data_IF_742521848067
#
_entry.id   IF_742521848067
#
_cell.length_a   1.000
_cell.length_b   1.000
_cell.length_c   1.000
_cell.angle_alpha   90.00
_cell.angle_beta   90.00
_cell.angle_gamma   90.00
#
_symmetry.space_group_name_H-M   'P 1'
#
loop_
_entity.id
_entity.type
_entity.pdbx_description
1 polymer ?
#
# COMPACT_ATOMS: atom_id res chain seq x y z
N UNK A 1 -2.64 -49.89 -32.08
CA UNK A 1 -3.46 -50.81 -30.86
C UNK A 1 -4.30 -49.37 -30.60
N UNK A 2 -5.56 -49.87 -30.32
CA UNK A 2 -6.79 -49.12 -29.34
C UNK A 2 -6.41 -47.73 -28.95
N UNK A 3 -7.40 -46.11 -29.43
CA UNK A 3 -8.64 -46.01 -28.84
C UNK A 3 -9.13 -45.95 -27.71
N UNK A 4 -9.21 -44.71 -27.32
CA UNK A 4 -10.51 -43.89 -26.70
C UNK A 4 -10.18 -42.43 -26.75
N UNK A 5 -11.13 -41.94 -27.67
CA UNK A 5 -12.45 -41.44 -27.62
C UNK A 5 -12.92 -40.56 -26.44
N UNK A 6 -13.17 -39.26 -27.08
CA UNK A 6 -14.80 -38.60 -26.81
C UNK A 6 -14.75 -38.10 -25.15
N UNK A 7 -15.03 -36.39 -24.85
CA UNK A 7 -15.91 -35.50 -25.83
C UNK A 7 -15.38 -34.05 -25.63
N UNK A 8 -16.27 -33.45 -26.48
CA UNK A 8 -16.21 -32.24 -26.26
C UNK A 8 -17.60 -32.09 -26.91
N UNK A 9 -18.49 -30.94 -26.15
CA UNK A 9 -19.85 -30.42 -26.83
C UNK A 9 -20.78 -29.91 -25.67
N UNK A 10 -20.69 -28.57 -25.23
CA UNK A 10 -22.01 -27.98 -26.03
C UNK A 10 -22.17 -26.70 -25.62
N UNK A 11 -22.27 -26.46 -27.09
CA UNK A 11 -23.02 -24.69 -27.17
C UNK A 11 -24.54 -24.57 -26.05
N UNK A 12 -24.25 -23.39 -25.89
CA UNK A 12 -25.67 -22.68 -25.23
C UNK A 12 -25.51 -21.46 -26.06
N UNK A 13 -26.30 -20.77 -27.10
CA UNK A 13 -26.46 -19.79 -27.92
C UNK A 13 -27.64 -18.84 -27.59
N UNK A 14 -27.52 -17.11 -27.95
CA UNK A 14 -28.54 -16.46 -27.98
C UNK A 14 -29.59 -16.61 -27.11
N UNK A 15 -29.73 -14.93 -26.50
CA UNK A 15 -30.41 -13.78 -26.70
C UNK A 15 -29.71 -12.46 -27.55
N UNK A 16 -30.55 -11.76 -28.50
CA UNK A 16 -30.09 -10.28 -29.02
C UNK A 16 -31.14 -10.16 -29.39
N UNK A 17 -31.56 -8.55 -28.76
CA UNK A 17 -32.63 -8.13 -29.68
C UNK A 17 -32.92 -6.79 -28.26
N UNK A 18 -32.83 -5.81 -28.52
CA UNK A 18 -32.72 -4.36 -29.84
C UNK A 18 -33.73 -3.21 -29.11
N UNK A 19 -33.42 -2.05 -29.34
CA UNK A 19 -34.19 -0.80 -29.45
C UNK A 19 -35.26 -1.07 -30.20
N UNK A 20 -36.12 0.28 -29.09
CA UNK A 20 -37.58 0.87 -29.61
C UNK A 20 -37.99 1.36 -28.51
N UNK A 21 -39.09 2.29 -28.88
CA UNK A 21 -38.68 3.66 -29.43
C UNK A 21 -40.24 4.87 -28.91
N UNK A 22 -40.04 5.93 -29.60
CA UNK A 22 -41.29 6.90 -28.80
C UNK A 22 -42.68 5.97 -28.94
N UNK A 23 -43.15 7.09 -28.06
CA UNK A 23 -44.93 7.22 -27.90
C UNK A 23 -45.86 7.45 -29.04
N UNK A 24 -47.36 7.45 -28.41
CA UNK A 24 -47.82 8.51 -29.22
C UNK A 24 -48.97 8.79 -28.18
N UNK A 25 -49.86 9.75 -28.47
CA UNK A 25 -50.86 10.64 -29.05
C UNK A 25 -52.54 10.08 -27.72
N UNK A 26 -52.68 11.73 -26.92
CA UNK A 26 -54.12 11.23 -26.63
C UNK A 26 -54.54 12.95 -26.36
N UNK A 27 -55.50 13.67 -27.18
CA UNK A 27 -55.75 15.04 -27.32
C UNK A 27 -56.47 15.55 -26.54
N UNK A 28 -56.73 16.89 -25.94
CA UNK A 28 -57.67 17.56 -25.75
C UNK A 28 -57.05 18.40 -24.40
N UNK A 29 -57.07 20.09 -24.78
CA UNK A 29 -57.86 20.79 -24.07
C UNK A 29 -57.28 21.80 -22.69
N UNK A 30 -56.42 22.55 -22.76
CA UNK A 30 -56.97 24.09 -21.64
C UNK A 30 -56.40 23.76 -20.49
N UNK A 31 -55.58 24.47 -20.04
CA UNK A 31 -55.78 25.56 -18.68
C UNK A 31 -55.65 24.71 -17.11
N UNK A 32 -54.57 24.43 -16.59
CA UNK A 32 -54.53 24.86 -14.83
C UNK A 32 -52.95 24.70 -14.59
N UNK A 33 -52.68 25.38 -13.84
CA UNK A 33 -50.99 24.70 -13.00
C UNK A 33 -51.53 24.17 -11.64
N UNK A 34 -50.83 23.04 -11.67
CA UNK A 34 -50.98 22.40 -10.11
C UNK A 34 -49.75 22.94 -9.34
N UNK A 35 -50.10 23.69 -8.56
CA UNK A 35 -49.24 23.54 -7.76
C UNK A 35 -49.43 22.42 -6.71
N UNK A 36 -47.82 21.84 -6.73
CA UNK A 36 -47.82 20.52 -5.70
C UNK A 36 -46.40 20.77 -5.53
N UNK A 37 -45.79 21.27 -4.79
CA UNK A 37 -44.48 21.14 -3.70
C UNK A 37 -45.12 20.28 -2.77
N UNK A 38 -44.43 19.24 -3.18
CA UNK A 38 -43.98 17.81 -1.78
C UNK A 38 -42.80 18.75 -1.25
N UNK A 39 -42.85 18.54 0.01
CA UNK A 39 -41.66 19.12 1.01
C UNK A 39 -40.67 17.65 0.92
N UNK A 40 -39.79 18.16 0.36
CA UNK A 40 -38.49 16.59 0.25
C UNK A 40 -38.65 16.91 1.87
N UNK A 41 -39.08 15.75 2.44
CA UNK A 41 -38.46 15.28 3.84
C UNK A 41 -36.82 15.87 3.88
N UNK A 42 -36.30 16.41 4.46
CA UNK A 42 -35.00 16.28 4.72
C UNK A 42 -35.04 15.04 5.42
N UNK A 43 -34.15 14.34 4.94
CA UNK A 43 -33.17 12.84 5.83
C UNK A 43 -32.98 13.59 6.64
N UNK A 44 -32.75 13.45 7.91
CA UNK A 44 -31.65 13.93 8.92
C UNK A 44 -30.60 13.29 9.09
N UNK A 45 -29.08 13.95 8.72
CA UNK A 45 -27.82 12.92 8.48
C UNK A 45 -27.98 12.06 9.81
N UNK A 46 -27.52 11.09 9.49
CA UNK A 46 -27.00 9.85 10.13
C UNK A 46 -26.71 10.05 11.15
N UNK A 47 -27.38 9.89 12.37
CA UNK A 47 -26.36 10.19 13.63
C UNK A 47 -24.66 10.07 13.36
N UNK A 48 -23.51 11.04 13.87
CA UNK A 48 -22.26 10.71 13.59
C UNK A 48 -22.17 9.49 14.71
N UNK A 49 -21.65 8.54 14.03
CA UNK A 49 -20.66 7.93 14.77
C UNK A 49 -20.02 8.17 15.69
N UNK A 50 -20.33 7.20 17.11
CA UNK A 50 -19.65 7.80 17.84
C UNK A 50 -18.05 7.66 17.99
N UNK A 51 -17.06 8.50 17.67
CA UNK A 51 -15.73 8.20 17.21
C UNK A 51 -14.70 7.69 18.50
N UNK A 52 -14.33 6.53 18.40
CA UNK A 52 -13.43 6.49 19.23
C UNK A 52 -12.55 7.49 19.94
N UNK A 53 -12.05 7.49 21.36
CA UNK A 53 -11.05 8.16 21.82
C UNK A 53 -9.15 7.41 21.87
N UNK A 54 -9.34 6.20 21.10
CA UNK A 54 -8.09 5.72 20.96
C UNK A 54 -7.59 5.34 19.34
N UNK A 55 -6.17 5.69 19.30
CA UNK A 55 -5.84 6.34 17.81
C UNK A 55 -4.97 4.38 18.02
N UNK A 56 -5.33 3.99 17.29
CA UNK A 56 -4.20 2.40 17.37
C UNK A 56 -3.71 2.56 16.06
N UNK A 57 -2.48 2.24 16.35
CA UNK A 57 -1.05 2.38 15.36
C UNK A 57 -0.70 1.28 15.67
N UNK A 58 -0.60 0.82 14.40
CA UNK A 58 0.28 -1.20 13.86
C UNK A 58 1.27 -0.77 13.50
N UNK A 59 2.42 -1.07 13.81
CA UNK A 59 3.94 -1.77 13.78
C UNK A 59 4.55 -2.98 13.91
N UNK A 60 5.72 -2.76 13.19
CA UNK A 60 6.55 -3.92 13.73
C UNK A 60 7.81 -3.83 14.89
N UNK A 61 7.93 -2.65 15.16
CA UNK A 61 9.00 -2.36 16.36
C UNK A 61 8.78 -1.22 16.71
N UNK A 62 9.83 -0.36 17.71
CA UNK A 62 9.47 0.43 18.52
C UNK A 62 10.17 2.09 17.82
N UNK A 63 10.42 1.82 16.51
CA UNK A 63 11.05 2.76 15.90
C UNK A 63 9.94 3.95 15.12
N UNK A 64 9.02 4.05 14.86
CA UNK A 64 7.69 4.44 14.29
C UNK A 64 7.41 5.24 16.03
N UNK A 65 6.59 4.46 16.38
CA UNK A 65 6.54 4.89 17.97
C UNK A 65 7.96 5.85 18.42
N UNK A 66 8.77 5.74 18.27
CA UNK A 66 9.97 6.47 18.76
C UNK A 66 9.54 8.01 17.94
N UNK A 67 9.36 8.08 16.72
CA UNK A 67 8.86 9.37 15.21
C UNK A 67 7.73 9.78 16.52
N UNK A 68 6.91 8.98 16.67
CA UNK A 68 5.49 10.08 16.76
C UNK A 68 5.64 10.87 18.54
N UNK A 69 6.34 9.84 18.82
CA UNK A 69 6.86 10.30 20.72
C UNK A 69 7.15 11.78 20.22
N UNK A 70 8.73 12.18 19.81
CA UNK A 70 9.39 12.83 19.82
C UNK A 70 9.08 13.82 19.08
N UNK A 71 8.48 13.44 18.00
CA UNK A 71 8.05 14.95 16.60
C UNK A 71 6.27 14.70 16.97
N UNK A 72 5.45 14.29 17.70
CA UNK A 72 4.21 14.58 17.62
C UNK A 72 3.61 14.95 18.72
N UNK A 73 4.14 13.72 19.89
CA UNK A 73 3.47 13.76 21.29
C UNK A 73 4.13 14.84 22.55
N UNK A 74 5.45 14.33 22.74
CA UNK A 74 6.11 15.19 23.60
C UNK A 74 6.36 16.73 23.35
N UNK A 75 6.06 17.07 21.68
CA UNK A 75 6.33 18.58 21.22
C UNK A 75 4.40 19.24 21.29
N UNK A 76 3.35 18.21 22.03
CA UNK A 76 2.03 18.79 22.40
C UNK A 76 1.40 19.25 21.53
N UNK A 77 1.45 18.16 20.40
CA UNK A 77 0.60 18.27 19.22
C UNK A 77 -0.31 17.37 18.78
N UNK A 78 -0.46 16.37 19.70
CA UNK A 78 -1.81 14.84 20.26
C UNK A 78 -2.64 15.87 20.57
N UNK A 79 -3.87 15.66 20.20
CA UNK A 79 -4.64 16.10 20.38
C UNK A 79 -5.28 15.76 22.18
N UNK A 80 -6.09 16.84 22.83
CA UNK A 80 -6.46 16.41 24.42
C UNK A 80 -8.02 15.07 24.22
N UNK A 81 -7.92 14.10 24.94
CA UNK A 81 -8.86 13.25 25.25
C UNK A 81 -8.57 12.01 24.21
N UNK A 82 -7.41 12.24 23.28
CA UNK A 82 -7.33 11.22 22.59
C UNK A 82 -6.05 10.29 23.44
N UNK A 83 -5.97 9.13 23.22
CA UNK A 83 -4.79 8.00 23.71
C UNK A 83 -4.11 7.85 22.10
N UNK A 84 -3.23 7.07 21.92
CA UNK A 84 -2.41 6.64 21.39
C UNK A 84 -1.95 5.48 21.86
N UNK A 85 -2.46 4.05 21.30
CA UNK A 85 -2.12 2.61 21.60
C UNK A 85 -1.20 2.19 20.01
N UNK A 86 0.17 1.55 20.56
CA UNK A 86 0.75 1.00 19.91
C UNK A 86 0.49 -0.95 19.56
N UNK A 87 0.03 -1.42 18.62
CA UNK A 87 0.03 -3.34 18.68
C UNK A 87 1.61 -2.98 17.40
N UNK A 88 2.05 -3.55 18.52
CA UNK A 88 3.53 -3.71 18.42
C UNK A 88 4.07 -5.44 18.26
N UNK A 89 4.05 -6.21 16.44
CA UNK A 89 3.93 -6.78 16.49
C UNK A 89 5.40 -7.66 15.35
N UNK A 90 6.24 -8.21 15.96
CA UNK A 90 7.42 -8.76 15.10
C UNK A 90 7.29 -9.19 13.86
N UNK A 91 7.78 -8.84 13.20
CA UNK A 91 7.80 -9.27 11.55
C UNK A 91 8.16 -10.39 11.41
N UNK A 92 8.89 -11.27 12.17
CA UNK A 92 8.97 -13.11 12.23
C UNK A 92 7.84 -13.59 11.50
N UNK A 93 8.32 -14.45 10.63
CA UNK A 93 7.49 -15.49 10.09
C UNK A 93 6.18 -15.21 9.53
N UNK A 94 6.39 -13.81 8.80
CA UNK A 94 5.08 -13.09 8.47
C UNK A 94 4.22 -12.89 9.70
N UNK A 95 4.42 -12.81 11.28
CA UNK A 95 3.57 -12.73 12.05
C UNK A 95 2.75 -11.15 12.26
N UNK A 96 3.26 -10.55 12.00
CA UNK A 96 2.80 -8.79 11.63
C UNK A 96 1.88 -8.83 10.59
N UNK A 97 2.01 -9.61 9.25
CA UNK A 97 1.10 -9.38 8.01
C UNK A 97 -0.23 -10.12 8.52
N UNK A 98 0.14 -11.35 9.23
CA UNK A 98 -1.31 -11.87 9.41
C UNK A 98 -2.21 -11.31 10.93
N UNK A 99 -1.39 -10.84 11.26
CA UNK A 99 -1.68 -10.10 12.78
C UNK A 99 -2.94 -8.61 12.17
N UNK A 100 -1.91 -8.36 10.97
CA UNK A 100 -2.86 -7.06 10.73
C UNK A 100 -4.02 -7.06 10.08
N UNK A 101 -3.72 -8.33 9.07
CA UNK A 101 -4.54 -8.79 7.91
C UNK A 101 -5.67 -9.07 8.51
N UNK A 102 -6.10 -10.08 10.19
CA UNK A 102 -7.04 -10.15 10.94
C UNK A 102 -7.66 -9.37 11.55
N UNK A 103 -6.47 -8.17 11.73
CA UNK A 103 -7.61 -7.00 12.50
C UNK A 103 -8.14 -6.22 11.65
N UNK A 104 -7.65 -6.19 10.14
CA UNK A 104 -8.12 -5.42 9.05
C UNK A 104 -9.87 -6.18 9.01
N UNK A 105 -9.35 -7.39 8.59
CA UNK A 105 -10.90 -8.42 8.50
C UNK A 105 -12.44 -8.04 9.41
N UNK A 106 -11.70 -7.58 10.38
CA UNK A 106 -12.68 -7.43 11.92
C UNK A 106 -12.89 -5.90 11.76
N UNK A 107 -12.21 -4.95 10.84
CA UNK A 107 -12.40 -3.40 11.44
C UNK A 107 -14.05 -3.05 10.94
N UNK A 108 -14.73 -3.49 10.24
CA UNK A 108 -15.75 -3.14 10.22
C UNK A 108 -17.13 -3.33 11.54
N UNK A 109 -16.22 -4.16 12.18
CA UNK A 109 -17.31 -5.09 13.53
C UNK A 109 -16.63 -4.65 14.62
N UNK A 110 -15.21 -4.36 14.71
CA UNK A 110 -14.59 -3.99 15.64
C UNK A 110 -15.17 -2.51 16.82
N UNK A 111 -15.01 -2.66 17.90
CA UNK A 111 -15.80 -1.38 18.17
C UNK A 111 -14.79 0.04 18.09
N UNK A 112 -15.12 1.36 18.23
CA UNK A 112 -14.58 2.54 18.18
C UNK A 112 -13.35 2.83 18.53
N UNK A 113 -13.07 1.84 19.46
CA UNK A 113 -11.53 2.13 20.79
C UNK A 113 -11.01 1.23 20.00
N UNK A 114 -11.32 0.47 19.44
CA UNK A 114 -10.59 -0.85 18.74
C UNK A 114 -10.33 -1.64 17.28
N UNK A 115 -10.66 -0.54 16.41
CA UNK A 115 -10.57 -0.25 15.04
C UNK A 115 -8.88 0.39 14.78
N UNK A 116 -8.53 -0.73 13.89
CA UNK A 116 -7.24 -0.11 13.13
C UNK A 116 -7.04 1.13 12.51
N UNK A 117 -6.64 2.38 13.07
CA UNK A 117 -6.49 3.75 12.54
C UNK A 117 -5.04 4.01 11.83
N UNK A 118 -3.99 3.37 11.68
CA UNK A 118 -3.29 3.69 11.52
C UNK A 118 -2.27 2.32 11.14
N UNK A 119 -1.40 2.17 10.28
CA UNK A 119 -0.62 0.80 10.27
C UNK A 119 0.52 0.56 9.16
N UNK A 120 1.81 0.40 9.64
CA UNK A 120 2.62 0.52 8.76
C UNK A 120 2.78 -0.90 7.68
N UNK A 121 3.46 -0.54 6.25
CA UNK A 121 3.22 -1.66 5.48
C UNK A 121 4.96 -1.49 4.84
N UNK A 122 5.32 -2.80 4.62
CA UNK A 122 6.78 -2.54 3.87
C UNK A 122 6.46 -2.37 1.97
N UNK A 123 7.60 -2.11 1.69
CA UNK A 123 7.41 -1.51 -0.10
C UNK A 123 7.13 -3.07 -0.85
N UNK A 124 7.73 -4.15 0.08
CA UNK A 124 7.47 -5.76 -0.47
C UNK A 124 6.31 -6.39 -0.87
N UNK A 125 5.27 -5.44 -0.07
CA UNK A 125 4.07 -6.12 0.12
C UNK A 125 2.91 -5.03 0.33
N UNK A 126 3.11 -3.85 -0.13
CA UNK A 126 2.58 -2.43 -0.15
C UNK A 126 1.53 -2.50 -0.86
N UNK A 127 1.22 -3.16 -1.96
CA UNK A 127 0.65 -3.49 -3.02
C UNK A 127 -0.86 -4.21 -2.54
N UNK A 128 -0.74 -4.84 -1.76
CA UNK A 128 -1.47 -5.81 -0.86
C UNK A 128 -2.70 -5.06 -0.38
N UNK A 129 -2.09 -4.03 0.45
CA UNK A 129 -2.94 -2.92 1.03
C UNK A 129 -3.36 -1.79 0.51
N UNK A 130 -2.65 -0.82 -0.43
CA UNK A 130 -3.06 0.63 -1.26
C UNK A 130 -3.94 -0.19 -1.84
N UNK A 131 -4.42 -1.48 -2.38
CA UNK A 131 -5.35 -1.83 -3.66
C UNK A 131 -6.37 -2.33 -2.75
N UNK A 132 -6.76 -2.14 -1.44
CA UNK A 132 -7.69 -2.61 -0.52
C UNK A 132 -8.68 -1.73 -0.05
N UNK A 133 -9.47 -2.04 0.06
CA UNK A 133 -11.07 -0.58 1.07
C UNK A 133 -10.47 -0.40 1.86
N UNK A 134 -9.31 -1.00 2.85
CA UNK A 134 -8.93 -0.61 4.33
C UNK A 134 -7.77 0.35 4.11
N UNK A 135 -7.47 1.13 3.07
CA UNK A 135 -6.78 2.52 3.37
C UNK A 135 -7.59 3.67 2.53
N UNK A 136 -6.82 5.03 3.08
CA UNK A 136 -7.27 6.04 2.39
C UNK A 136 -7.07 6.89 1.61
N UNK A 137 -7.48 7.52 0.67
CA UNK A 137 -6.70 8.50 -0.02
C UNK A 137 -6.19 9.53 0.85
N UNK A 138 -4.78 9.57 0.71
CA UNK A 138 -3.82 10.60 1.66
C UNK A 138 -4.19 11.82 1.37
N UNK A 139 -4.67 12.13 -0.14
CA UNK A 139 -5.58 13.46 -0.23
C UNK A 139 -6.69 13.90 0.43
N UNK A 140 -7.64 13.21 -0.67
CA UNK A 140 -9.16 13.06 -0.65
C UNK A 140 -9.56 12.95 0.60
N UNK A 141 -9.29 11.61 1.70
CA UNK A 141 -10.25 11.43 2.97
C UNK A 141 -9.08 12.05 4.19
N UNK A 142 -7.96 12.11 3.93
CA UNK A 142 -6.61 12.31 5.13
C UNK A 142 -6.74 13.60 5.00
N UNK A 143 -6.89 14.61 3.81
CA UNK A 143 -6.77 16.16 3.76
C UNK A 143 -5.43 16.51 3.91
N UNK A 144 -4.14 15.42 3.53
CA UNK A 144 -2.86 16.19 3.06
C UNK A 144 -3.24 17.06 1.94
N UNK A 145 -2.22 17.99 1.40
CA UNK A 145 -2.06 18.83 0.39
C UNK A 145 -0.87 18.18 -0.59
N UNK A 146 -0.81 18.42 -1.75
CA UNK A 146 0.28 18.61 -2.64
C UNK A 146 1.68 19.29 -2.17
N UNK A 147 1.20 20.14 -1.12
CA UNK A 147 2.42 20.95 -0.48
C UNK A 147 3.25 20.41 0.64
N UNK A 148 2.13 19.23 1.05
CA UNK A 148 3.17 18.65 2.18
C UNK A 148 3.79 17.14 1.84
N UNK A 149 3.59 17.21 0.56
CA UNK A 149 3.88 15.61 -0.60
C UNK A 149 4.66 16.30 -1.23
N UNK A 150 5.39 17.39 -1.52
CA UNK A 150 6.05 17.90 -2.46
C UNK A 150 7.76 17.37 -2.55
N UNK A 151 8.20 17.12 -1.22
CA UNK A 151 9.79 16.60 -1.02
C UNK A 151 9.58 14.58 -1.21
N UNK A 152 8.54 14.73 -2.01
CA UNK A 152 8.77 12.99 -1.94
C UNK A 152 9.38 12.65 -2.78
N UNK A 153 10.27 11.76 -2.91
CA UNK A 153 11.19 10.89 -4.09
C UNK A 153 9.81 9.90 -4.82
N UNK A 154 9.97 9.85 -5.73
CA UNK A 154 8.79 9.61 -6.74
C UNK A 154 8.58 7.94 -6.35
N UNK A 155 9.61 7.53 -6.08
CA UNK A 155 9.27 5.85 -5.96
C UNK A 155 9.09 6.01 -5.05
N UNK A 156 9.25 6.49 -3.74
CA UNK A 156 7.92 6.43 -2.42
C UNK A 156 6.81 6.87 -2.62
N UNK A 157 6.23 7.76 -3.20
CA UNK A 157 4.95 8.04 -3.84
C UNK A 157 4.42 6.43 -5.07
N UNK A 158 5.14 6.21 -5.54
CA UNK A 158 4.72 5.20 -6.45
C UNK A 158 4.53 3.80 -6.11
N UNK A 159 4.99 3.16 -5.03
CA UNK A 159 4.59 2.15 -3.90
C UNK A 159 3.91 1.78 -3.35
N UNK A 160 3.05 3.15 -3.04
CA UNK A 160 2.00 3.67 -2.07
C UNK A 160 0.92 4.20 -3.18
N UNK A 161 0.73 3.79 -4.46
CA UNK A 161 0.10 4.25 -5.08
C UNK A 161 -0.99 3.27 -5.67
N UNK A 162 -2.15 2.90 -5.58
CA UNK A 162 -3.64 2.28 -6.12
C UNK A 162 -3.61 2.26 -7.22
N UNK A 163 -4.19 0.96 -8.04
CA UNK A 163 -4.38 0.57 -9.21
C UNK A 163 -5.29 1.94 -10.06
N UNK A 164 -5.79 2.90 -9.37
CA UNK A 164 -6.58 4.00 -9.59
C UNK A 164 -6.20 5.17 -10.26
N UNK A 165 -4.41 4.93 -9.35
CA UNK A 165 -3.83 6.42 -9.24
C UNK A 165 -3.55 7.23 -7.92
N UNK A 166 -4.07 6.36 -7.20
CA UNK A 166 -4.51 7.53 -5.52
C UNK A 166 -3.25 7.39 -4.64
N UNK A 167 -2.79 8.10 -4.44
CA UNK A 167 -1.75 7.57 -3.19
C UNK A 167 -2.31 7.11 -1.81
N UNK A 168 -2.13 6.16 -1.20
CA UNK A 168 -3.14 5.49 0.02
C UNK A 168 -1.89 5.28 0.97
N UNK A 169 -1.02 6.08 1.00
CA UNK A 169 0.03 6.10 2.17
C UNK A 169 1.18 7.47 1.86
N UNK A 170 2.00 7.36 3.01
CA UNK A 170 3.17 8.59 2.89
C UNK A 170 4.78 7.76 3.60
N UNK A 171 5.95 8.18 3.63
CA UNK A 171 6.39 7.73 4.65
C UNK A 171 7.55 8.62 4.78
N UNK A 172 7.47 8.18 6.30
CA UNK A 172 9.05 9.13 6.85
C UNK A 172 10.41 8.60 6.56
N UNK A 173 10.68 7.46 5.49
CA UNK A 173 11.52 6.70 5.45
C UNK A 173 11.45 6.37 3.85
N UNK A 174 13.56 6.77 3.71
CA UNK A 174 13.71 6.27 2.05
C UNK A 174 14.74 5.55 2.33
N UNK A 175 14.86 4.48 2.40
CA UNK A 175 15.65 3.46 2.44
C UNK A 175 16.28 2.52 0.86
N UNK A 176 17.11 3.63 0.20
CA UNK A 176 17.75 3.21 -1.23
C UNK A 176 18.47 2.11 -1.06
N UNK A 177 18.34 1.00 -1.84
CA UNK A 177 19.74 0.06 -1.68
C UNK A 177 21.10 0.62 -2.05
N UNK A 178 22.04 0.04 -1.13
CA UNK A 178 23.60 0.13 -1.52
C UNK A 178 23.88 -1.18 -0.76
N UNK A 179 25.20 -1.25 -2.01
CA UNK A 179 26.18 -2.33 -1.81
C UNK A 179 27.42 -2.05 -0.46
N UNK A 180 27.30 -3.29 0.94
CA UNK A 180 27.95 -2.57 1.43
C UNK A 180 29.63 -4.10 1.54
N UNK A 181 30.75 -3.61 1.46
CA UNK A 181 32.14 -4.54 1.19
C UNK A 181 32.90 -4.59 2.09
N UNK A 182 33.24 -5.88 2.20
CA UNK A 182 34.95 -5.33 2.93
C UNK A 182 36.00 -4.76 2.11
N UNK A 183 36.52 -3.90 2.70
CA UNK A 183 37.65 -3.37 2.12
C UNK A 183 38.42 -4.41 1.82
N UNK A 184 39.07 -5.05 2.80
CA UNK A 184 40.04 -6.24 2.80
C UNK A 184 40.00 -6.73 2.04
N UNK A 185 38.40 -7.38 1.43
CA UNK A 185 38.18 -8.74 0.44
C UNK A 185 38.39 -7.69 -1.03
N UNK A 186 37.79 -6.66 -0.84
CA UNK A 186 38.15 -5.45 -2.21
C UNK A 186 39.69 -5.26 -2.84
N UNK A 187 40.79 -5.13 -1.85
CA UNK A 187 41.83 -5.39 -2.02
C UNK A 187 42.08 -6.69 -2.81
N UNK A 188 42.00 -7.29 -1.76
CA UNK A 188 42.30 -9.05 -2.45
C UNK A 188 41.38 -9.20 -3.78
N UNK A 189 40.20 -8.79 -4.00
CA UNK A 189 39.77 -9.16 -5.70
C UNK A 189 40.13 -8.43 -6.32
N UNK A 190 39.96 -6.94 -5.68
CA UNK A 190 39.71 -5.97 -7.16
C UNK A 190 41.13 -5.15 -7.56
N UNK A 191 42.36 -5.55 -6.59
CA UNK A 191 43.50 -4.31 -6.13
C UNK A 191 43.27 -3.17 -5.67
N UNK A 192 42.46 -2.84 -5.04
CA UNK A 192 41.31 -2.03 -4.49
C UNK A 192 40.35 -1.83 -4.02
N UNK A 193 40.38 -0.89 -2.63
CA UNK A 193 39.29 -0.53 -1.65
C UNK A 193 39.09 0.52 -2.09
N UNK A 194 39.33 1.52 -2.92
CA UNK A 194 38.76 3.01 -2.99
C UNK A 194 37.37 2.62 -3.42
N UNK A 195 36.00 3.16 -3.30
CA UNK A 195 34.91 3.40 -3.34
C UNK A 195 34.41 3.69 -4.47
N UNK A 196 34.67 4.43 -4.98
CA UNK A 196 34.47 5.28 -6.48
C UNK A 196 35.13 3.68 -7.64
N UNK A 197 36.08 3.18 -7.09
CA UNK A 197 36.86 2.33 -8.45
C UNK A 197 35.64 1.26 -8.19
N UNK A 198 35.56 0.31 -6.79
CA UNK A 198 34.59 -1.09 -6.49
C UNK A 198 32.85 -0.41 -6.95
N UNK A 199 32.84 0.51 -6.79
CA UNK A 199 30.97 0.97 -7.64
C UNK A 199 31.22 0.87 -9.32
N UNK A 200 32.43 1.55 -9.77
CA UNK A 200 32.72 1.37 -11.03
C UNK A 200 32.59 -0.42 -12.09
N UNK A 201 33.66 -1.08 -10.84
CA UNK A 201 33.66 -2.58 -10.78
C UNK A 201 31.98 -2.91 -10.49
N UNK A 202 31.60 -2.45 -9.83
CA UNK A 202 29.89 -3.41 -9.58
C UNK A 202 28.82 -2.68 -10.19
N UNK A 203 28.93 -1.82 -11.28
CA UNK A 203 27.75 -0.58 -12.04
C UNK A 203 26.89 -1.64 -12.74
N UNK A 204 27.03 -2.68 -12.83
CA UNK A 204 25.76 -3.33 -13.52
C UNK A 204 25.82 -5.26 -12.85
N UNK A 205 24.78 -5.89 -13.28
CA UNK A 205 24.95 -7.45 -12.78
C UNK A 205 25.79 -7.87 -13.75
N UNK A 206 26.49 -7.53 -15.03
CA UNK A 206 27.37 -8.05 -15.90
C UNK A 206 28.84 -8.25 -14.95
N UNK A 207 29.26 -7.03 -14.72
CA UNK A 207 30.48 -6.43 -13.74
C UNK A 207 30.01 -7.19 -12.58
N UNK A 208 29.12 -7.25 -12.06
CA UNK A 208 28.97 -7.44 -10.40
C UNK A 208 29.39 -9.33 -10.96
N UNK A 209 28.92 -10.64 -11.65
CA UNK A 209 29.60 -11.49 -12.19
C UNK A 209 30.61 -11.61 -12.28
N UNK A 210 31.54 -10.93 -12.84
CA UNK A 210 32.86 -10.81 -13.16
C UNK A 210 33.60 -10.29 -11.89
N UNK A 211 33.13 -9.93 -11.13
CA UNK A 211 33.88 -9.80 -9.74
C UNK A 211 33.53 -10.70 -8.90
N UNK A 212 32.66 -11.28 -8.79
CA UNK A 212 31.72 -12.21 -8.67
C UNK A 212 32.59 -13.63 -8.71
N UNK A 213 33.33 -14.17 -10.23
CA UNK A 213 33.99 -15.03 -10.28
C UNK A 213 35.58 -14.86 -9.93
N UNK A 214 36.03 -13.80 -9.74
CA UNK A 214 37.76 -13.23 -8.64
C UNK A 214 37.62 -13.80 -7.85
N UNK A 215 36.22 -13.61 -7.06
CA UNK A 215 35.50 -13.29 -5.43
C UNK A 215 35.94 -14.60 -5.36
N UNK A 216 35.10 -15.34 -6.08
CA UNK A 216 35.01 -16.98 -5.77
C UNK A 216 36.18 -18.01 -5.91
N UNK A 217 36.59 -17.51 -6.76
CA UNK A 217 38.53 -18.14 -6.86
C UNK A 217 39.18 -17.95 -6.07
N UNK A 218 38.83 -16.78 -4.94
CA UNK A 218 39.43 -16.68 -4.09
C UNK A 218 39.16 -16.86 -2.63
N UNK A 219 37.99 -18.36 -2.72
CA UNK A 219 37.47 -18.40 -1.74
C UNK A 219 36.43 -17.02 -0.71
N UNK A 220 36.12 -16.19 -1.61
CA UNK A 220 35.20 -15.53 -1.03
C UNK A 220 33.98 -15.44 -1.68
N UNK A 221 32.11 -15.03 -0.86
CA UNK A 221 31.16 -14.84 -1.79
C UNK A 221 30.55 -13.78 -1.39
N UNK A 222 30.29 -12.73 -2.73
CA UNK A 222 29.93 -11.88 -3.11
C UNK A 222 28.34 -11.10 -1.98
N UNK A 223 27.75 -12.25 -1.76
CA UNK A 223 26.34 -12.02 -1.12
C UNK A 223 26.35 -12.68 0.34
N UNK A 224 25.71 -12.58 1.18
CA UNK A 224 25.35 -12.89 2.86
C UNK A 224 24.37 -14.39 2.42
N UNK A 225 23.67 -14.27 1.05
CA UNK A 225 22.41 -15.25 1.09
C UNK A 225 22.10 -14.94 -0.32
N UNK A 226 21.37 -16.13 -1.28
CA UNK A 226 21.01 -15.70 -2.34
C UNK A 226 19.62 -14.83 -2.49
N UNK A 227 18.70 -14.49 -1.47
CA UNK A 227 17.99 -13.63 -1.10
C UNK A 227 18.46 -12.38 -1.40
N UNK A 228 19.51 -11.72 -0.91
CA UNK A 228 20.00 -10.42 -1.22
C UNK A 228 20.12 -10.12 -2.36
N UNK A 229 20.28 -11.26 -3.64
CA UNK A 229 20.36 -10.79 -5.20
C UNK A 229 18.59 -10.35 -5.62
N UNK A 230 17.53 -10.53 -4.99
CA UNK A 230 15.96 -10.09 -5.32
C UNK A 230 16.21 -8.40 -4.74
N UNK A 231 17.11 -7.82 -4.16
CA UNK A 231 16.82 -6.32 -3.62
C UNK A 231 17.82 -5.55 -4.47
#
# INVERSE_FOLDING_TARGET
MKKKLIALFLVGVMVLSSFAACGDTGTGGETTPPSSTNPTQSQDPAPAEKEGKVLNIYCWNDEFKGRVENYYTNVGKKPDGVEINFVIVPNEGNAYQNALDQALQSQDSASADDKVDMFLIEADYALKYVNSDYTLDVLADVGLTDADLADQYQYTRDIVTDSNGKQKGTTWQATPGLFAYRRSIAKDVLGTDDPVKVQEALANWDKFDEVAEKAAAKGYKMLSGYDDSYR
#
